data_IF_339263747738
#
_entry.id   IF_339263747738
#
_cell.length_a   1.000
_cell.length_b   1.000
_cell.length_c   1.000
_cell.angle_alpha   90.00
_cell.angle_beta   90.00
_cell.angle_gamma   90.00
#
_symmetry.space_group_name_H-M   'P 1'
#
loop_
_entity.id
_entity.type
_entity.pdbx_description
1 polymer ?
#
# COMPACT_ATOMS: atom_id res chain seq x y z
N UNK A 1 -14.48 -9.02 -5.11
CA UNK A 1 -12.71 -9.42 -4.41
C UNK A 1 -11.98 -9.66 -5.64
N UNK A 2 -12.47 -10.50 -6.64
CA UNK A 2 -11.24 -10.84 -7.57
C UNK A 2 -10.93 -9.98 -9.01
N UNK A 3 -11.99 -8.57 -8.77
CA UNK A 3 -11.67 -7.81 -10.21
C UNK A 3 -11.07 -6.50 -9.94
N UNK A 4 -9.98 -6.61 -8.80
CA UNK A 4 -9.13 -5.37 -8.06
C UNK A 4 -7.96 -5.85 -8.10
N UNK A 5 -7.69 -6.85 -7.99
CA UNK A 5 -6.18 -7.62 -8.28
C UNK A 5 -5.75 -7.40 -9.49
N UNK A 6 -4.50 -6.68 -9.94
CA UNK A 6 -3.67 -6.84 -11.32
C UNK A 6 -2.58 -7.12 -11.02
N UNK A 7 -1.88 -7.38 -11.93
CA UNK A 7 -0.82 -8.10 -12.11
C UNK A 7 0.83 -7.20 -11.20
N UNK A 8 0.72 -6.20 -10.94
CA UNK A 8 1.38 -5.52 -9.85
C UNK A 8 0.74 -4.42 -8.58
N UNK A 9 -0.58 -4.35 -8.52
CA UNK A 9 -1.21 -3.34 -7.79
C UNK A 9 -2.72 -4.06 -7.46
N UNK A 10 -3.65 -3.57 -6.51
CA UNK A 10 -4.54 -3.06 -6.87
C UNK A 10 -5.45 -2.23 -6.53
N UNK A 11 -6.45 -2.14 -7.73
CA UNK A 11 -7.04 -1.03 -8.07
C UNK A 11 -8.45 -1.19 -7.89
N UNK A 12 -9.18 -0.16 -7.62
CA UNK A 12 -10.90 -0.19 -8.35
C UNK A 12 -11.39 1.42 -7.27
N UNK A 13 -12.68 1.45 -8.13
CA UNK A 13 -13.15 2.87 -7.87
C UNK A 13 -13.82 2.59 -6.66
N UNK A 14 -13.25 3.96 -5.55
CA UNK A 14 -13.82 4.16 -4.39
C UNK A 14 -14.66 4.33 -4.20
N UNK A 15 -15.72 3.89 -2.94
CA UNK A 15 -16.96 3.36 -2.59
C UNK A 15 -17.72 2.43 -3.34
N UNK A 16 -17.22 1.52 -4.62
CA UNK A 16 -18.09 0.69 -5.07
C UNK A 16 -16.84 -0.61 -5.07
N UNK A 17 -15.87 -0.21 -5.21
CA UNK A 17 -14.94 -1.31 -5.33
C UNK A 17 -13.80 -1.34 -4.38
N UNK A 18 -13.23 -0.31 -3.96
CA UNK A 18 -12.59 -0.19 -2.70
C UNK A 18 -12.89 0.68 -1.89
N UNK A 19 -13.39 0.43 -0.45
CA UNK A 19 -13.19 0.87 0.91
C UNK A 19 -12.51 1.15 1.65
N UNK A 20 -12.47 1.92 3.11
CA UNK A 20 -11.61 1.83 4.11
C UNK A 20 -11.64 -0.08 4.68
N UNK A 21 -12.88 -1.00 4.71
CA UNK A 21 -12.78 -2.13 5.23
C UNK A 21 -11.50 -3.19 4.39
N UNK A 22 -11.86 -2.37 2.84
CA UNK A 22 -11.31 -3.71 2.20
C UNK A 22 -10.03 -3.42 2.10
N UNK A 23 -9.11 -1.91 2.52
CA UNK A 23 -7.40 -1.52 2.26
C UNK A 23 -7.13 -1.61 3.65
N UNK A 24 -8.04 -2.27 5.26
CA UNK A 24 -7.54 -2.55 6.04
C UNK A 24 -7.69 -3.93 6.03
N UNK A 25 -8.42 -4.70 5.62
CA UNK A 25 -8.36 -6.30 5.09
C UNK A 25 -6.36 -6.46 4.43
N UNK A 26 -6.71 -5.75 3.67
CA UNK A 26 -5.60 -5.95 2.45
C UNK A 26 -4.40 -5.40 3.24
N UNK A 27 -4.28 -4.34 4.06
CA UNK A 27 -2.92 -4.14 4.87
C UNK A 27 -2.63 -4.84 5.82
N UNK A 28 -3.66 -5.94 6.36
CA UNK A 28 -3.36 -6.77 7.65
C UNK A 28 -2.95 -7.95 6.69
N UNK A 29 -3.74 -8.44 5.79
CA UNK A 29 -2.80 -9.30 5.09
C UNK A 29 -1.32 -8.96 4.28
N UNK A 30 -1.66 -8.05 3.83
CA UNK A 30 0.43 -7.75 3.80
C UNK A 30 1.22 -8.08 4.60
N UNK A 31 0.50 -7.50 6.09
CA UNK A 31 1.51 -6.86 7.53
C UNK A 31 1.89 -8.65 7.58
N UNK A 32 0.88 -9.83 7.80
CA UNK A 32 0.66 -11.11 7.52
C UNK A 32 1.87 -12.09 6.85
N UNK A 33 2.15 -11.02 5.33
CA UNK A 33 2.89 -11.97 4.67
C UNK A 33 4.56 -10.99 4.60
N UNK A 34 4.79 -9.90 5.32
CA UNK A 34 5.62 -9.28 5.88
C UNK A 34 6.63 -9.67 6.61
N UNK A 35 5.94 -9.85 7.90
CA UNK A 35 6.45 -10.73 8.67
C UNK A 35 6.77 -12.33 8.60
N UNK A 36 6.29 -12.95 7.83
CA UNK A 36 6.56 -14.41 7.60
C UNK A 36 7.94 -14.10 6.49
N UNK A 37 8.36 -13.02 6.22
CA UNK A 37 9.52 -13.17 5.80
C UNK A 37 10.82 -12.49 6.45
N UNK A 38 10.20 -11.93 7.61
CA UNK A 38 11.38 -11.45 8.67
C UNK A 38 11.03 -9.72 8.45
N UNK A 39 10.50 -9.09 7.84
CA UNK A 39 10.56 -7.46 7.58
C UNK A 39 9.04 -7.08 8.54
N UNK A 40 9.91 -6.17 10.10
CA UNK A 40 9.31 -5.56 10.56
C UNK A 40 9.07 -4.29 10.22
N UNK A 41 9.40 -3.70 9.47
CA UNK A 41 9.24 -2.21 9.25
C UNK A 41 8.59 -2.34 7.50
N UNK A 42 7.53 -1.40 7.53
CA UNK A 42 7.19 -1.34 6.29
C UNK A 42 6.58 0.16 6.06
N UNK A 43 7.29 0.39 4.97
CA UNK A 43 7.23 2.17 4.00
C UNK A 43 5.18 2.29 3.32
N UNK A 44 5.02 3.44 4.34
CA UNK A 44 3.99 3.60 3.69
C UNK A 44 4.36 5.11 2.96
N UNK A 45 3.92 4.82 1.41
CA UNK A 45 3.53 6.77 0.95
C UNK A 45 1.63 6.63 0.18
N UNK A 46 1.81 7.79 -0.58
CA UNK A 46 0.41 8.22 -1.28
C UNK A 46 0.28 8.94 -2.39
N UNK A 47 -0.45 9.14 -3.16
CA UNK A 47 0.07 10.48 -4.20
C UNK A 47 -1.73 11.54 -3.43
N UNK A 48 -1.93 12.09 -4.49
CA UNK A 48 -2.59 13.41 -3.97
C UNK A 48 -4.06 13.26 -4.16
N UNK A 49 -4.70 11.81 -4.41
CA UNK A 49 -6.51 11.61 -4.60
C UNK A 49 -6.67 11.99 -3.14
N UNK A 50 -7.95 12.51 -2.88
CA UNK A 50 -8.98 12.97 -2.28
C UNK A 50 -9.05 12.19 -1.69
N UNK A 51 -9.23 10.33 -1.60
CA UNK A 51 -8.97 9.58 -0.74
C UNK A 51 -8.33 8.70 -0.28
N UNK A 52 -7.28 9.22 -0.70
CA UNK A 52 -5.63 8.90 -0.59
C UNK A 52 -5.00 9.38 1.15
N UNK A 53 -5.71 10.26 1.63
CA UNK A 53 -5.18 10.94 2.88
C UNK A 53 -5.99 9.58 4.14
N UNK A 54 -7.97 9.64 3.57
CA UNK A 54 -7.93 8.27 4.66
C UNK A 54 -7.93 6.92 4.23
N UNK A 55 -7.37 6.55 3.30
CA UNK A 55 -6.68 5.19 2.92
C UNK A 55 -5.70 5.22 3.58
N UNK A 56 -4.66 6.29 3.43
CA UNK A 56 -2.91 6.14 4.22
C UNK A 56 -3.41 6.01 5.69
N UNK A 57 -4.88 6.58 6.42
CA UNK A 57 -4.99 6.72 7.79
C UNK A 57 -5.45 4.86 8.33
N UNK A 58 -6.33 4.59 7.73
CA UNK A 58 -6.73 2.88 7.12
C UNK A 58 -5.12 2.18 7.31
N UNK A 59 -4.49 2.11 6.65
CA UNK A 59 -3.48 1.85 5.81
C UNK A 59 -2.50 1.62 7.11
N UNK A 60 -2.23 2.65 7.92
CA UNK A 60 -0.85 2.91 8.81
C UNK A 60 -1.90 2.13 10.13
N UNK A 61 -2.78 1.92 10.44
CA UNK A 61 -3.68 2.07 11.85
C UNK A 61 -3.21 0.40 11.65
N UNK A 62 -3.67 -0.16 10.74
CA UNK A 62 -3.87 -1.48 9.98
C UNK A 62 -2.18 -2.45 10.49
N UNK A 63 -1.48 -1.95 9.78
CA UNK A 63 -0.15 -2.07 10.10
C UNK A 63 0.28 -1.84 11.37
N UNK A 64 0.21 -1.11 11.80
CA UNK A 64 0.72 -0.86 13.43
C UNK A 64 -0.01 -2.00 13.91
N UNK A 65 -1.18 -1.49 14.70
CA UNK A 65 -2.32 -3.18 15.07
C UNK A 65 -1.63 -4.71 14.59
N UNK A 66 -0.89 -4.71 13.28
CA UNK A 66 -0.57 -5.69 13.28
C UNK A 66 0.79 -6.13 13.61
N UNK A 67 1.46 -5.09 13.82
CA UNK A 67 2.38 -5.30 14.71
C UNK A 67 3.78 -4.85 13.72
N UNK A 68 3.50 -4.32 12.74
CA UNK A 68 4.51 -3.68 11.62
C UNK A 68 4.93 -1.90 12.46
N UNK A 69 6.63 -1.84 12.57
CA UNK A 69 6.47 -0.35 12.21
C UNK A 69 6.58 -0.05 10.93
N UNK A 70 5.86 1.21 11.21
CA UNK A 70 5.54 2.35 10.09
C UNK A 70 6.31 3.32 9.86
N UNK A 71 7.06 3.87 8.66
CA UNK A 71 7.55 4.54 8.24
C UNK A 71 6.89 5.09 7.17
N UNK A 72 6.26 6.13 7.46
CA UNK A 72 5.30 7.03 6.07
C UNK A 72 5.98 8.24 5.28
N UNK A 73 6.12 8.09 4.36
CA UNK A 73 7.04 9.40 3.76
C UNK A 73 5.85 10.24 3.13
N UNK A 74 4.67 10.05 3.59
CA UNK A 74 3.47 11.01 3.65
C UNK A 74 3.12 11.52 1.35
N UNK A 75 2.52 12.50 1.04
CA UNK A 75 2.51 12.89 -0.07
C UNK A 75 3.96 12.85 -1.14
N UNK A 76 3.89 11.54 -1.91
CA UNK A 76 5.06 11.31 -2.82
C UNK A 76 4.83 11.00 -4.14
N UNK A 77 5.73 11.05 -5.03
CA UNK A 77 5.35 9.84 -6.53
C UNK A 77 6.29 8.66 -6.36
N UNK A 78 5.62 7.52 -7.34
CA UNK A 78 6.00 6.60 -7.03
C UNK A 78 7.27 6.07 -7.09
N UNK A 79 7.81 7.00 -7.58
CA UNK A 79 9.70 6.78 -7.72
C UNK A 79 10.58 7.07 -6.65
N UNK A 80 10.14 7.92 -5.78
CA UNK A 80 10.30 8.37 -4.90
C UNK A 80 10.38 7.17 -3.57
N UNK A 81 8.79 6.50 -3.31
CA UNK A 81 8.48 5.48 -2.70
C UNK A 81 9.35 4.28 -2.31
N UNK A 82 10.09 3.88 -4.31
CA UNK A 82 10.69 2.71 -4.55
C UNK A 82 12.19 2.76 -4.18
N UNK A 83 12.44 4.56 -4.43
CA UNK A 83 14.20 5.30 -3.70
C UNK A 83 13.79 4.61 -2.81
N UNK A 84 13.22 5.22 -2.05
CA UNK A 84 13.24 5.42 -0.56
C UNK A 84 13.71 3.69 0.09
N UNK A 85 13.07 3.05 -0.27
CA UNK A 85 12.35 1.81 -0.23
C UNK A 85 14.06 0.83 -0.55
N UNK A 86 14.79 1.55 -1.54
CA UNK A 86 15.85 1.06 -1.66
C UNK A 86 17.27 1.23 -1.46
N UNK A 87 16.98 2.99 -0.70
CA UNK A 87 17.59 3.83 0.30
C UNK A 87 18.20 3.24 1.51
N UNK A 88 16.69 2.80 2.11
CA UNK A 88 16.50 2.57 3.58
C UNK A 88 16.67 1.70 3.52
N UNK A 89 16.79 0.69 2.38
CA UNK A 89 17.14 -1.25 2.74
C UNK A 89 16.18 -1.72 3.27
N UNK A 90 14.68 -0.97 2.93
CA UNK A 90 13.70 -1.27 3.47
C UNK A 90 12.48 -2.37 2.93
N UNK A 91 12.57 -3.64 2.53
CA UNK A 91 11.65 -4.63 1.26
C UNK A 91 10.46 -4.27 1.49
N UNK A 92 9.88 -3.76 2.42
CA UNK A 92 8.57 -3.63 2.54
C UNK A 92 7.70 -2.52 2.38
N UNK A 93 6.34 -2.56 1.71
CA UNK A 93 6.37 -1.38 1.73
C UNK A 93 4.48 -1.15 1.06
N UNK A 94 3.65 -0.41 1.15
CA UNK A 94 2.56 0.23 0.01
C UNK A 94 2.50 1.45 -0.16
N UNK A 95 2.53 1.53 -1.85
CA UNK A 95 2.21 2.91 -2.08
C UNK A 95 0.84 3.46 -2.50
N UNK A 96 -0.04 3.88 -1.85
CA UNK A 96 -1.37 4.53 -2.40
C UNK A 96 -1.16 5.39 -3.67
N UNK A 97 -1.91 4.62 -4.35
CA UNK A 97 -1.99 5.48 -5.63
C UNK A 97 -2.93 4.30 -6.79
N UNK A 98 -3.74 5.06 -7.82
CA UNK A 98 -4.02 4.16 -9.10
C UNK A 98 -3.25 4.97 -10.09
N UNK A 99 -2.04 5.37 -10.16
CA UNK A 99 -1.07 5.94 -11.22
C UNK A 99 -2.19 7.04 -12.37
N UNK A 100 -2.19 6.70 -13.28
CA UNK A 100 -2.80 7.10 -14.51
C UNK A 100 -4.58 7.26 -14.53
N UNK A 101 -4.95 6.27 -13.90
CA UNK A 101 -6.23 6.46 -13.66
C UNK A 101 -7.51 7.42 -13.08
N UNK A 102 -8.47 7.94 -13.23
CA UNK A 102 -9.00 8.83 -12.67
C UNK A 102 -9.31 9.41 -11.85
N UNK A 103 -9.48 10.29 -11.06
CA UNK A 103 -9.87 10.21 -9.74
C UNK A 103 -10.67 9.99 -8.70
N UNK A 104 -11.58 9.05 -9.38
CA UNK A 104 -12.34 7.87 -8.33
C UNK A 104 -11.90 6.65 -8.11
N UNK A 105 -11.10 6.76 -8.94
CA UNK A 105 -10.12 5.18 -8.46
C UNK A 105 -9.05 5.35 -7.16
N UNK A 106 -8.90 4.49 -6.57
CA UNK A 106 -7.61 4.25 -6.19
C UNK A 106 -6.91 2.89 -5.55
N UNK A 107 -5.88 2.36 -4.43
CA UNK A 107 -5.61 1.36 -4.47
C UNK A 107 -4.17 0.78 -4.29
N UNK A 108 -3.53 0.47 -3.95
CA UNK A 108 -1.98 0.25 -3.84
C UNK A 108 -0.87 -0.79 -4.37
N UNK A 109 -0.07 0.11 -4.58
CA UNK A 109 1.33 -0.97 -5.30
C UNK A 109 1.86 -1.85 -3.79
N UNK A 110 2.48 -2.93 -4.26
CA UNK A 110 2.53 -3.67 -3.15
C UNK A 110 4.37 -3.88 -3.04
N UNK A 111 5.48 -3.66 -2.32
CA UNK A 111 6.45 -4.17 -2.47
C UNK A 111 6.95 -5.20 -1.62
N UNK A 112 7.71 -6.57 -1.69
CA UNK A 112 7.68 -7.09 -0.14
C UNK A 112 9.04 -8.19 -1.44
N UNK A 113 9.96 -7.83 -0.73
CA UNK A 113 11.30 -8.50 -1.19
C UNK A 113 12.32 -7.55 -2.18
N UNK A 114 12.61 -8.47 -2.90
CA UNK A 114 12.98 -7.73 -4.04
C UNK A 114 11.99 -7.38 -5.02
N UNK A 115 11.16 -8.40 -5.26
CA UNK A 115 9.75 -7.98 -6.10
C UNK A 115 8.97 -7.31 -5.38
N UNK A 116 7.80 -6.96 -6.11
CA UNK A 116 6.38 -6.67 -6.57
C UNK A 116 5.66 -7.73 -6.04
N UNK A 117 4.81 -7.64 -5.30
CA UNK A 117 3.73 -8.77 -4.95
C UNK A 117 2.71 -8.94 -6.26
N UNK A 118 2.36 -10.02 -6.50
CA UNK A 118 1.41 -10.54 -7.61
C UNK A 118 0.63 -11.36 -7.68
N UNK A 119 -0.33 -11.55 -8.01
CA UNK A 119 -1.10 -12.52 -7.89
C UNK A 119 -2.13 -13.08 -9.03
#
# INVERSE_FOLDING_TARGET
MKNIFRQYDIRGVVGRDLDNQTMDQISRAFAAMAKQKGYDTVLVGRDNRSSSPQFRDTVVNALQDSGCHVIDLGLVITPIFYFAARYLNIPAGMMITASHNGGEYNGCKLLLGESTIYG
#
